data_IF_709372357194
#
_entry.id   IF_709372357194
#
_cell.length_a   1.000
_cell.length_b   1.000
_cell.length_c   1.000
_cell.angle_alpha   90.00
_cell.angle_beta   90.00
_cell.angle_gamma   90.00
#
_symmetry.space_group_name_H-M   'P 1'
#
loop_
_entity.id
_entity.type
_entity.pdbx_description
1 polymer ?
#
# COMPACT_ATOMS: atom_id res chain seq x y z
N UNK A 1 65.72 -12.87 -39.97
CA UNK A 1 66.24 -11.51 -39.31
C UNK A 1 66.71 -10.21 -40.60
N UNK A 2 65.88 -9.47 -40.56
CA UNK A 2 65.84 -7.90 -41.11
C UNK A 2 64.72 -7.21 -40.75
N UNK A 3 64.65 -6.18 -39.67
CA UNK A 3 63.62 -4.93 -40.38
C UNK A 3 64.66 -3.99 -40.98
N UNK A 4 63.49 -3.18 -41.31
CA UNK A 4 63.81 -1.86 -42.07
C UNK A 4 62.73 -1.31 -42.25
N UNK A 5 61.63 -1.05 -41.29
CA UNK A 5 61.33 0.76 -41.41
C UNK A 5 60.65 1.34 -42.39
N UNK A 6 59.38 1.51 -42.54
CA UNK A 6 58.61 2.04 -43.50
C UNK A 6 57.98 3.73 -42.48
N UNK A 7 58.16 4.78 -42.77
CA UNK A 7 57.91 5.98 -42.14
C UNK A 7 56.84 6.37 -43.05
N UNK A 8 55.64 6.70 -42.82
CA UNK A 8 54.27 7.83 -43.69
C UNK A 8 53.06 7.66 -42.54
N UNK A 9 53.31 9.39 -42.30
CA UNK A 9 52.04 10.12 -41.98
C UNK A 9 51.13 9.86 -40.83
N UNK A 10 51.33 10.57 -39.88
CA UNK A 10 50.57 11.07 -39.00
C UNK A 10 49.38 11.77 -39.78
N UNK A 11 48.42 11.53 -39.72
CA UNK A 11 46.77 11.91 -39.33
C UNK A 11 46.18 11.91 -38.42
N UNK A 12 45.76 13.18 -38.06
CA UNK A 12 45.36 13.47 -36.58
C UNK A 12 43.86 13.70 -37.44
N UNK A 13 43.66 12.82 -36.39
CA UNK A 13 41.84 12.66 -36.75
C UNK A 13 41.22 12.86 -35.62
N UNK A 14 40.60 14.07 -35.50
CA UNK A 14 40.40 14.92 -34.39
C UNK A 14 38.80 14.39 -34.89
N UNK A 15 37.71 13.44 -34.25
CA UNK A 15 36.89 13.15 -33.71
C UNK A 15 36.16 14.25 -32.79
N UNK A 16 35.55 15.90 -33.50
CA UNK A 16 34.46 16.65 -32.71
C UNK A 16 34.18 15.88 -31.38
N UNK A 17 34.11 16.18 -30.47
CA UNK A 17 33.43 16.55 -29.41
C UNK A 17 32.39 17.16 -29.56
N UNK A 18 30.76 16.05 -30.17
CA UNK A 18 29.28 16.77 -30.15
C UNK A 18 28.72 16.86 -28.65
N UNK A 19 28.86 17.81 -27.72
CA UNK A 19 28.20 18.06 -26.46
C UNK A 19 26.83 18.26 -26.90
N UNK A 20 25.53 17.92 -26.21
CA UNK A 20 24.05 18.33 -26.53
C UNK A 20 24.03 19.52 -26.23
N UNK A 21 23.66 20.64 -26.77
CA UNK A 21 22.94 22.38 -26.71
C UNK A 21 22.07 21.64 -25.76
N UNK A 22 21.99 21.62 -24.52
CA UNK A 22 20.78 22.06 -23.35
C UNK A 22 20.21 23.51 -23.74
N UNK A 23 19.37 23.43 -24.13
CA UNK A 23 18.10 24.70 -24.76
C UNK A 23 17.74 24.75 -23.94
N UNK A 24 17.72 26.10 -22.57
CA UNK A 24 17.17 26.21 -21.59
C UNK A 24 16.12 27.47 -22.25
N UNK A 25 14.62 26.70 -22.78
CA UNK A 25 13.65 27.74 -22.88
C UNK A 25 13.33 28.36 -21.31
N UNK A 26 13.67 29.17 -21.09
CA UNK A 26 13.32 30.58 -20.37
C UNK A 26 12.25 31.09 -20.93
N UNK A 27 10.53 30.91 -20.56
CA UNK A 27 9.49 31.51 -20.68
C UNK A 27 9.71 32.52 -19.31
N UNK A 28 9.87 33.35 -19.04
CA UNK A 28 9.53 34.24 -17.83
C UNK A 28 8.32 35.12 -18.20
N UNK A 29 7.06 35.00 -17.76
CA UNK A 29 6.13 35.91 -17.98
C UNK A 29 5.35 36.53 -16.74
N UNK A 30 6.08 37.57 -16.28
CA UNK A 30 5.84 38.37 -14.77
C UNK A 30 3.97 38.64 -15.13
N UNK A 31 2.61 38.49 -14.30
CA UNK A 31 1.94 39.64 -13.83
C UNK A 31 1.51 39.09 -12.73
N UNK A 32 2.10 40.10 -11.89
CA UNK A 32 1.63 40.33 -10.87
C UNK A 32 0.29 41.23 -10.42
N UNK A 33 -0.63 41.00 -9.59
CA UNK A 33 -1.90 41.52 -9.08
C UNK A 33 -1.91 40.88 -7.67
N UNK A 34 -1.66 42.27 -6.65
CA UNK A 34 -1.94 41.63 -5.31
C UNK A 34 -3.62 41.95 -4.79
N UNK A 35 -4.11 41.35 -4.04
CA UNK A 35 -4.80 41.91 -2.71
C UNK A 35 -5.53 41.12 -1.49
N UNK A 36 -5.08 41.01 -0.60
CA UNK A 36 -5.49 40.69 0.42
C UNK A 36 -7.02 40.31 0.70
N UNK A 37 -7.48 39.25 1.34
CA UNK A 37 -8.01 39.91 2.69
C UNK A 37 -8.61 38.89 3.07
N UNK A 38 -7.87 38.73 4.11
CA UNK A 38 -8.55 37.88 6.34
C UNK A 38 -10.03 36.69 5.83
N UNK A 39 -9.42 35.67 6.45
CA UNK A 39 -10.68 35.15 7.25
C UNK A 39 -9.86 34.29 8.56
N UNK A 40 -10.29 34.79 9.39
CA UNK A 40 -9.83 34.68 11.37
C UNK A 40 -9.86 32.92 11.48
N UNK A 41 -9.04 32.49 12.34
CA UNK A 41 -8.51 31.11 12.48
C UNK A 41 -9.70 30.64 13.65
N UNK A 42 -9.87 29.64 13.56
CA UNK A 42 -11.06 28.90 15.51
C UNK A 42 -9.47 28.66 16.09
N UNK A 43 -8.85 29.00 16.68
CA UNK A 43 -8.74 28.26 18.29
C UNK A 43 -9.79 27.89 18.85
N UNK A 44 -9.84 26.30 18.59
CA UNK A 44 -10.53 25.75 19.92
C UNK A 44 -9.84 25.44 20.87
N UNK A 45 -9.52 26.56 21.71
CA UNK A 45 -9.43 26.58 23.16
C UNK A 45 -10.47 26.58 24.39
N UNK A 46 -10.82 25.17 24.80
CA UNK A 46 -11.69 25.07 25.69
C UNK A 46 -11.40 24.48 27.18
N UNK A 47 -10.97 25.67 27.65
CA UNK A 47 -10.37 25.41 28.98
C UNK A 47 -11.69 25.76 29.80
N UNK A 48 -12.16 24.73 30.62
CA UNK A 48 -13.18 25.72 31.78
C UNK A 48 -13.31 24.49 33.09
N UNK A 49 -12.08 25.41 33.90
CA UNK A 49 -12.24 25.22 35.23
C UNK A 49 -13.71 25.51 35.93
N UNK A 50 -14.19 24.32 36.40
CA UNK A 50 -14.88 24.46 37.18
C UNK A 50 -14.87 23.59 38.75
N UNK A 51 -14.14 24.24 39.77
CA UNK A 51 -13.88 23.49 40.59
C UNK A 51 -14.71 24.32 41.73
N UNK A 52 -16.05 24.05 42.72
CA UNK A 52 -16.14 24.33 43.89
C UNK A 52 -17.60 23.76 43.70
N UNK A 53 -17.94 22.92 45.38
CA UNK A 53 -19.45 22.93 46.34
C UNK A 53 -19.47 21.42 46.43
N UNK A 54 -19.13 20.98 47.67
CA UNK A 54 -19.71 19.68 48.54
C UNK A 54 -21.21 19.74 48.65
N UNK A 55 -21.89 19.12 48.66
CA UNK A 55 -23.30 19.15 48.84
C UNK A 55 -23.57 17.52 50.15
N UNK A 56 -23.60 17.61 50.82
CA UNK A 56 -23.87 16.87 51.97
C UNK A 56 -25.18 17.14 52.27
N UNK A 57 -26.05 15.93 51.82
CA UNK A 57 -27.65 16.13 52.53
C UNK A 57 -27.78 14.44 53.43
N UNK A 58 -27.68 14.32 54.45
CA UNK A 58 -28.76 12.55 55.20
C UNK A 58 -29.94 13.40 55.44
N UNK A 59 -30.81 12.22 55.17
CA UNK A 59 -31.93 11.87 56.30
C UNK A 59 -32.59 11.15 54.94
N UNK A 60 -32.65 10.00 55.36
CA UNK A 60 -33.49 8.67 56.34
C UNK A 60 -35.10 8.54 56.20
N UNK A 61 -35.87 7.09 56.26
CA UNK A 61 -37.21 6.68 56.77
C UNK A 61 -37.48 6.07 55.03
N UNK A 62 -37.56 4.94 54.61
CA UNK A 62 -38.25 3.90 55.29
C UNK A 62 -39.55 3.37 54.95
N UNK A 63 -39.53 2.57 54.26
CA UNK A 63 -40.96 1.73 54.11
C UNK A 63 -40.78 0.38 53.31
N UNK A 64 -41.05 -0.78 54.02
CA UNK A 64 -40.90 -1.69 53.37
C UNK A 64 -42.43 -1.64 52.16
N UNK A 65 -42.20 -2.88 51.47
CA UNK A 65 -43.24 -4.08 50.72
C UNK A 65 -42.95 -5.17 49.93
N UNK A 66 -43.01 -6.18 50.18
CA UNK A 66 -43.22 -7.42 49.55
C UNK A 66 -42.72 -7.81 48.48
N UNK A 67 -42.49 -9.11 48.06
CA UNK A 67 -41.89 -9.78 47.53
C UNK A 67 -42.48 -10.32 46.03
N UNK A 68 -41.70 -9.74 44.97
CA UNK A 68 -41.60 -10.40 43.64
C UNK A 68 -40.67 -11.36 42.80
N UNK A 69 -40.46 -11.85 42.31
CA UNK A 69 -40.37 -13.30 41.66
C UNK A 69 -38.92 -12.98 41.32
N UNK A 70 -37.84 -13.44 41.37
CA UNK A 70 -36.88 -13.54 41.32
C UNK A 70 -36.34 -14.26 39.50
N UNK A 71 -36.47 -12.65 38.60
CA UNK A 71 -36.37 -12.72 37.38
C UNK A 71 -34.39 -14.04 37.51
N UNK A 72 -34.64 -14.46 36.45
CA UNK A 72 -33.61 -15.55 36.30
C UNK A 72 -32.29 -14.35 35.97
N UNK A 73 -31.32 -15.01 35.48
CA UNK A 73 -30.05 -14.41 34.41
C UNK A 73 -30.23 -14.45 33.09
N UNK A 74 -30.02 -13.38 32.88
CA UNK A 74 -30.18 -12.76 31.26
C UNK A 74 -29.23 -14.08 30.66
N UNK A 75 -29.64 -14.46 30.01
CA UNK A 75 -28.30 -15.19 29.10
C UNK A 75 -27.71 -14.26 28.59
N UNK A 76 -26.27 -13.68 28.48
CA UNK A 76 -25.61 -12.79 28.08
C UNK A 76 -25.31 -13.23 26.48
N UNK A 77 -26.26 -12.11 26.30
CA UNK A 77 -25.60 -12.46 24.46
C UNK A 77 -24.50 -11.58 23.79
N UNK A 78 -23.52 -12.48 24.84
CA UNK A 78 -22.32 -12.69 23.92
C UNK A 78 -22.26 -13.18 22.30
N UNK A 79 -23.13 -12.92 21.42
CA UNK A 79 -22.80 -12.96 20.38
C UNK A 79 -21.79 -13.19 19.72
N UNK A 80 -20.90 -14.15 19.46
CA UNK A 80 -19.54 -14.66 19.27
C UNK A 80 -19.08 -13.29 18.11
N UNK A 81 -18.11 -12.56 19.05
CA UNK A 81 -18.01 -10.98 18.07
C UNK A 81 -16.54 -12.52 17.70
N UNK A 82 -16.69 -12.94 16.10
CA UNK A 82 -15.43 -13.92 15.83
C UNK A 82 -14.89 -12.69 15.48
N UNK A 83 -13.83 -12.53 16.14
CA UNK A 83 -12.59 -11.64 16.34
C UNK A 83 -12.18 -11.54 14.96
N UNK A 84 -12.30 -10.66 14.04
CA UNK A 84 -11.98 -10.28 13.27
C UNK A 84 -9.70 -9.74 14.40
N UNK A 85 -8.98 -10.84 13.73
CA UNK A 85 -7.88 -10.39 14.02
C UNK A 85 -7.74 -8.87 13.16
N UNK A 86 -7.38 -7.67 14.04
CA UNK A 86 -7.51 -6.43 12.84
C UNK A 86 -5.96 -6.42 13.02
N UNK A 87 -5.87 -6.94 11.32
CA UNK A 87 -4.42 -6.78 11.04
C UNK A 87 -3.96 -5.58 10.61
N UNK A 88 -2.97 -4.93 11.20
CA UNK A 88 -2.42 -3.58 10.89
C UNK A 88 -2.43 -3.37 9.24
N UNK A 89 -2.77 -2.87 8.48
CA UNK A 89 -3.04 -2.36 7.37
C UNK A 89 -0.93 -1.83 6.85
N UNK A 90 -0.69 -2.47 6.08
CA UNK A 90 0.85 -2.67 5.74
C UNK A 90 1.44 -3.42 5.96
N UNK A 91 1.56 -4.39 7.17
CA UNK A 91 2.39 -5.02 8.08
C UNK A 91 2.09 -6.70 8.02
N UNK A 92 1.37 -6.77 7.45
CA UNK A 92 1.41 -8.45 7.48
C UNK A 92 2.26 -9.45 6.74
N UNK A 93 2.90 -8.78 5.81
CA UNK A 93 3.61 -9.63 5.14
C UNK A 93 5.08 -8.88 5.59
N UNK A 94 6.03 -9.76 5.97
CA UNK A 94 7.43 -9.45 6.18
C UNK A 94 8.21 -9.26 5.26
N UNK A 95 9.47 -8.56 5.56
CA UNK A 95 10.53 -8.25 4.17
C UNK A 95 11.15 -9.61 3.81
N UNK A 96 11.44 -10.83 4.88
CA UNK A 96 11.88 -11.69 3.91
C UNK A 96 10.88 -12.73 3.00
N UNK A 97 9.51 -12.58 3.35
CA UNK A 97 8.79 -12.98 2.71
C UNK A 97 8.33 -12.32 1.28
N UNK A 98 8.64 -10.69 1.23
CA UNK A 98 8.94 -10.18 0.38
C UNK A 98 9.88 -10.18 -0.43
N UNK A 99 11.18 -10.63 -0.28
CA UNK A 99 12.35 -11.03 -0.85
C UNK A 99 11.81 -11.75 -1.58
N UNK A 100 11.41 -13.42 -0.63
CA UNK A 100 11.34 -14.76 -1.41
C UNK A 100 10.26 -14.67 -2.77
N UNK A 101 9.37 -13.92 -1.93
CA UNK A 101 7.96 -13.84 -3.57
C UNK A 101 8.50 -13.30 -4.71
N UNK A 102 9.40 -12.18 -4.44
CA UNK A 102 10.22 -11.63 -5.39
C UNK A 102 11.09 -12.75 -6.29
N UNK A 103 11.78 -13.30 -5.73
CA UNK A 103 12.78 -14.19 -6.05
C UNK A 103 12.14 -15.29 -7.24
N UNK A 104 11.01 -15.98 -6.31
CA UNK A 104 10.21 -16.60 -7.20
C UNK A 104 9.60 -16.08 -8.29
N UNK A 105 9.06 -14.69 -8.61
CA UNK A 105 8.54 -14.33 -9.81
C UNK A 105 9.48 -14.20 -10.80
N UNK A 106 10.34 -13.76 -10.44
CA UNK A 106 11.91 -13.17 -11.12
C UNK A 106 12.52 -14.46 -11.76
N UNK A 107 12.74 -15.71 -11.14
CA UNK A 107 13.00 -16.46 -11.56
C UNK A 107 12.33 -17.31 -12.66
N UNK A 108 10.68 -17.24 -12.22
CA UNK A 108 9.65 -17.96 -12.62
C UNK A 108 9.03 -17.47 -14.02
N UNK A 109 9.47 -16.16 -14.08
CA UNK A 109 8.37 -15.57 -15.14
C UNK A 109 9.29 -14.18 -15.43
N UNK A 110 10.97 -14.01 -15.69
CA UNK A 110 11.98 -13.32 -15.38
C UNK A 110 12.30 -13.37 -16.97
N UNK A 111 13.31 -12.35 -17.78
CA UNK A 111 13.29 -11.95 -18.84
C UNK A 111 13.71 -13.46 -19.64
N UNK A 112 12.76 -13.64 -20.90
CA UNK A 112 13.03 -14.07 -22.02
C UNK A 112 11.73 -15.89 -21.41
N UNK A 113 10.82 -15.58 -20.37
CA UNK A 113 10.30 -16.54 -20.10
C UNK A 113 8.77 -15.86 -20.33
N UNK A 114 7.84 -17.42 -20.49
CA UNK A 114 6.28 -17.02 -20.58
C UNK A 114 5.45 -16.10 -19.64
N UNK A 115 4.92 -15.07 -19.69
CA UNK A 115 4.34 -14.22 -18.94
C UNK A 115 3.31 -14.96 -17.96
N UNK A 116 3.13 -14.55 -16.54
CA UNK A 116 1.81 -15.33 -15.74
C UNK A 116 0.69 -14.31 -16.41
N UNK A 117 -0.37 -15.04 -16.12
CA UNK A 117 -2.03 -14.72 -16.86
C UNK A 117 -2.21 -13.17 -16.70
N UNK A 118 -2.89 -12.27 -17.76
CA UNK A 118 -3.36 -11.41 -17.86
C UNK A 118 -2.26 -10.08 -17.48
N UNK A 119 -0.70 -10.71 -17.68
CA UNK A 119 0.51 -9.85 -18.41
C UNK A 119 0.81 -10.34 -19.71
N UNK A 120 1.33 -9.03 -20.50
CA UNK A 120 1.68 -9.01 -22.02
C UNK A 120 3.03 -9.07 -21.77
N UNK A 121 3.83 -9.81 -22.61
CA UNK A 121 5.24 -9.55 -22.70
C UNK A 121 5.68 -8.26 -23.66
N UNK A 122 6.50 -7.46 -23.09
CA UNK A 122 6.74 -6.54 -23.47
C UNK A 122 8.27 -6.01 -23.37
N UNK A 123 9.26 -5.69 -24.09
CA UNK A 123 10.54 -4.77 -24.16
C UNK A 123 11.65 -6.56 -23.11
N UNK A 124 10.90 -7.29 -23.02
CA UNK A 124 11.68 -8.65 -22.55
C UNK A 124 11.06 -8.85 -20.82
N UNK A 125 10.44 -7.88 -20.70
CA UNK A 125 9.26 -8.22 -19.38
C UNK A 125 7.69 -8.32 -19.55
N UNK A 126 7.42 -8.66 -17.93
CA UNK A 126 5.70 -8.75 -18.31
C UNK A 126 5.07 -7.61 -17.81
N UNK A 127 4.86 -6.92 -18.73
CA UNK A 127 4.07 -5.57 -17.98
C UNK A 127 2.48 -6.03 -18.33
N UNK A 128 1.38 -4.67 -17.58
CA UNK A 128 -0.09 -4.77 -17.38
C UNK A 128 -0.27 -4.18 -18.51
N UNK A 129 -1.41 -4.67 -19.47
CA UNK A 129 -2.37 -4.24 -20.50
C UNK A 129 -2.91 -2.78 -19.68
N UNK A 130 -2.12 -1.61 -20.65
CA UNK A 130 -2.97 -0.52 -20.22
C UNK A 130 -2.00 0.74 -19.47
N UNK A 131 -0.81 0.15 -19.16
CA UNK A 131 -0.11 0.75 -18.20
C UNK A 131 -0.44 0.51 -16.19
N UNK A 132 0.54 0.46 -15.66
CA UNK A 132 1.01 -0.20 -14.50
C UNK A 132 -0.03 0.49 -13.30
N UNK A 133 -0.77 -0.15 -13.07
CA UNK A 133 -1.72 0.67 -11.69
C UNK A 133 -0.51 1.01 -10.22
N UNK A 134 -0.84 1.77 -9.50
CA UNK A 134 -0.35 1.93 -8.04
C UNK A 134 -1.16 1.49 -7.33
N UNK A 135 -1.66 0.06 -6.40
CA UNK A 135 -2.36 -0.33 -5.79
C UNK A 135 -1.94 0.13 -4.15
N UNK A 136 -2.98 0.51 -3.73
CA UNK A 136 -3.70 1.28 -2.51
C UNK A 136 -3.44 0.50 -1.40
N UNK A 137 -2.70 0.25 0.19
CA UNK A 137 -3.45 -0.48 1.14
C UNK A 137 -4.93 0.48 1.56
N UNK A 138 -5.53 -0.37 2.10
CA UNK A 138 -6.60 0.18 2.35
C UNK A 138 -7.96 0.67 1.49
N UNK A 139 -7.21 0.43 0.35
CA UNK A 139 -8.79 0.95 -1.25
C UNK A 139 -9.11 -0.34 -1.40
N UNK A 140 -10.15 -0.55 -2.01
CA UNK A 140 -10.60 -1.93 -2.47
C UNK A 140 -10.08 -1.98 -3.66
N UNK A 141 -10.17 -3.30 -4.68
CA UNK A 141 -9.87 -3.87 -5.85
C UNK A 141 -10.53 -2.96 -6.53
N UNK A 142 -10.01 -2.08 -7.84
CA UNK A 142 -11.18 -1.53 -8.64
C UNK A 142 -12.28 -2.45 -9.38
N UNK A 143 -13.00 -2.39 -9.47
CA UNK A 143 -14.02 -2.98 -10.52
C UNK A 143 -13.77 -2.83 -12.22
N UNK A 144 -13.54 -4.24 -12.49
CA UNK A 144 -13.36 -4.22 -13.63
C UNK A 144 -11.74 -4.84 -13.31
N UNK A 145 -11.08 -5.34 -12.51
CA UNK A 145 -9.37 -5.58 -12.43
C UNK A 145 -9.65 -7.27 -12.30
N UNK A 146 -9.26 -8.05 -12.77
CA UNK A 146 -9.01 -9.11 -12.43
C UNK A 146 -8.03 -9.91 -11.43
N UNK A 147 -8.62 -10.98 -10.45
CA UNK A 147 -7.94 -11.05 -9.28
C UNK A 147 -7.63 -12.74 -10.13
N UNK A 148 -5.98 -13.21 -10.08
CA UNK A 148 -5.44 -13.99 -10.02
C UNK A 148 -5.24 -14.80 -9.21
N UNK A 149 -5.20 -16.48 -9.09
CA UNK A 149 -4.59 -16.97 -7.92
C UNK A 149 -3.05 -17.03 -7.84
N UNK A 150 -2.71 -16.99 -6.79
CA UNK A 150 -1.21 -17.27 -6.26
C UNK A 150 -1.17 -18.29 -6.34
N UNK A 151 0.27 -18.47 -6.87
CA UNK A 151 1.07 -20.35 -7.42
C UNK A 151 1.12 -21.13 -5.76
N UNK A 152 0.54 -21.70 -5.68
CA UNK A 152 0.96 -22.92 -4.19
C UNK A 152 2.12 -22.60 -3.47
N UNK A 153 3.25 -22.53 -4.38
CA UNK A 153 4.94 -22.86 -3.90
C UNK A 153 5.03 -21.41 -3.73
N UNK A 154 4.26 -20.20 -3.46
CA UNK A 154 4.21 -19.02 -2.90
C UNK A 154 3.29 -18.99 -1.76
N UNK A 155 2.45 -19.61 -1.82
CA UNK A 155 1.66 -19.09 -0.40
C UNK A 155 1.91 -20.61 0.54
N UNK A 156 2.41 -21.08 0.08
CA UNK A 156 3.17 -22.31 1.27
C UNK A 156 4.70 -21.54 2.27
N UNK A 157 4.89 -20.61 1.63
CA UNK A 157 6.27 -19.66 2.27
C UNK A 157 5.69 -18.40 3.17
N UNK A 158 4.30 -18.18 2.74
CA UNK A 158 3.41 -16.84 3.50
C UNK A 158 2.96 -17.62 4.21
N UNK A 159 2.58 -16.51 5.77
CA UNK A 159 1.87 -16.87 6.98
C UNK A 159 0.54 -17.17 6.46
N UNK A 160 -0.36 -18.11 7.27
CA UNK A 160 -1.97 -18.48 7.02
C UNK A 160 -2.76 -17.17 6.98
N UNK A 161 -3.05 -17.35 5.67
CA UNK A 161 -4.02 -16.23 5.71
C UNK A 161 -5.24 -16.47 6.81
N UNK A 162 -5.69 -15.01 7.61
CA UNK A 162 -6.61 -15.31 7.82
C UNK A 162 -8.45 -15.67 8.19
N UNK A 163 -8.79 -15.77 8.56
CA UNK A 163 -9.91 -16.29 8.17
C UNK A 163 -10.94 -14.69 7.38
N UNK A 164 -11.63 -15.31 6.08
CA UNK A 164 -11.98 -14.44 5.88
C UNK A 164 -11.26 -13.45 4.48
N UNK A 165 -10.04 -13.69 4.43
CA UNK A 165 -8.80 -12.78 3.83
C UNK A 165 -8.47 -13.92 2.91
N UNK A 166 -7.72 -13.53 1.67
CA UNK A 166 -6.92 -14.55 0.73
C UNK A 166 -6.13 -13.45 0.01
N UNK A 167 -4.85 -14.62 -0.07
CA UNK A 167 -3.97 -13.80 -1.08
C UNK A 167 -4.28 -13.77 -2.64
N UNK A 168 -4.26 -12.34 -3.60
CA UNK A 168 -4.37 -12.40 -4.79
C UNK A 168 -3.19 -12.09 -5.56
N UNK A 169 -3.40 -12.46 -6.90
CA UNK A 169 -1.93 -11.50 -7.77
C UNK A 169 -2.71 -10.39 -8.65
N UNK A 170 -2.60 -9.27 -8.80
CA UNK A 170 -2.93 -8.07 -9.58
C UNK A 170 -1.61 -7.81 -10.09
N UNK A 171 -1.67 -7.78 -11.89
CA UNK A 171 -0.90 -7.25 -12.47
C UNK A 171 0.61 -7.96 -12.27
N UNK A 172 1.56 -6.98 -11.76
CA UNK A 172 2.40 -7.61 -11.04
C UNK A 172 2.64 -7.22 -9.56
N UNK A 173 1.91 -7.58 -8.88
CA UNK A 173 1.86 -7.60 -7.53
C UNK A 173 0.88 -8.91 -7.13
N UNK A 174 1.37 -8.96 -5.34
CA UNK A 174 0.33 -9.35 -4.63
C UNK A 174 0.06 -8.84 -3.60
N UNK A 175 -0.99 -8.90 -3.47
CA UNK A 175 -2.05 -8.71 -2.56
C UNK A 175 -2.60 -9.77 -1.64
N UNK A 176 -2.96 -9.04 -0.23
CA UNK A 176 -3.67 -9.87 0.76
C UNK A 176 -5.02 -9.13 1.07
N UNK A 177 -6.24 -9.58 0.70
CA UNK A 177 -7.19 -8.83 0.07
C UNK A 177 -8.80 -10.12 1.41
N UNK A 178 -9.48 -8.96 1.81
CA UNK A 178 -10.58 -9.16 2.30
C UNK A 178 -11.69 -9.74 1.44
N UNK A 179 -12.31 -10.80 1.48
CA UNK A 179 -13.15 -11.34 0.81
C UNK A 179 -13.96 -10.76 0.73
N UNK A 180 -15.20 -10.02 1.44
CA UNK A 180 -16.09 -9.67 0.96
C UNK A 180 -16.55 -8.36 0.31
N UNK A 181 -15.37 -7.55 0.23
CA UNK A 181 -15.48 -5.96 -0.47
C UNK A 181 -13.64 -5.96 -1.45
N UNK A 182 -12.93 -7.10 -1.16
CA UNK A 182 -11.87 -6.67 -1.84
C UNK A 182 -11.09 -5.72 -1.34
N UNK A 183 -11.27 -5.31 -0.22
CA UNK A 183 -10.49 -4.85 0.51
C UNK A 183 -8.27 -5.41 0.36
N UNK A 184 -7.79 -3.83 -0.05
CA UNK A 184 -6.67 -4.21 0.25
C UNK A 184 -6.38 -3.91 1.57
N UNK A 185 -5.13 -5.62 2.22
CA UNK A 185 -5.22 -4.80 3.34
C UNK A 185 -3.27 -4.56 3.72
N UNK A 186 -2.64 -5.57 2.01
CA UNK A 186 -1.14 -5.21 2.53
C UNK A 186 -0.57 -6.25 0.89
N UNK A 187 0.48 -5.32 0.52
CA UNK A 187 0.73 -5.58 -1.05
C UNK A 187 2.39 -5.71 -1.04
N UNK A 188 2.14 -6.77 -1.81
CA UNK A 188 3.75 -6.85 -1.99
C UNK A 188 4.08 -6.44 -3.90
N UNK A 189 5.00 -5.22 -3.87
CA UNK A 189 4.82 -4.66 -4.80
C UNK A 189 6.47 -5.11 -5.91
N UNK A 190 5.77 -4.75 -7.21
CA UNK A 190 7.53 -5.31 -7.98
C UNK A 190 7.65 -6.45 -8.35
N UNK A 191 7.00 -7.19 -8.21
CA UNK A 191 7.45 -8.71 -8.97
C UNK A 191 7.89 -8.84 -9.81
N UNK A 192 7.67 -7.95 -11.26
CA UNK A 192 7.70 -8.27 -12.44
C UNK A 192 7.93 -6.96 -13.05
N UNK A 193 9.21 -6.44 -13.68
CA UNK A 193 9.62 -5.58 -14.15
C UNK A 193 10.22 -4.62 -13.32
#
# INVERSE_FOLDING_TARGET
MLAFNRRHHMALFNPGFNLPRVTRTATVLSMALAASLMFAGSAFAKDHKDEHGPGHGKAKHGHQHEAGPKKGPKPDKHAGKRHRQDIPAGAYFNDQQRIYVRDYYSQTYGPGKNCPPGLAKKNNGCMPPGQARHWQVGQPVPRGVTLYAVPQPVIRQLPPAPYGYRYARIGGDIVLVQQQNNLIIDIIQGLLG
#
